data_IF_458662387509
#
_entry.id   IF_458662387509
#
_cell.length_a   1.000
_cell.length_b   1.000
_cell.length_c   1.000
_cell.angle_alpha   90.00
_cell.angle_beta   90.00
_cell.angle_gamma   90.00
#
_symmetry.space_group_name_H-M   'P 1'
#
loop_
_entity.id
_entity.type
_entity.pdbx_description
1 polymer ?
#
# COMPACT_ATOMS: atom_id res chain seq x y z
N UNK A 1 0.61 -17.69 11.05
CA UNK A 1 -0.40 -17.80 9.80
C UNK A 1 -0.38 -18.22 8.81
N UNK A 2 -0.72 -19.74 7.94
CA UNK A 2 -0.15 -19.91 6.93
C UNK A 2 -0.85 -19.64 5.72
N UNK A 3 0.24 -19.96 4.73
CA UNK A 3 -0.09 -19.13 3.31
C UNK A 3 -1.67 -19.60 2.85
N UNK A 4 -2.30 -20.74 3.22
CA UNK A 4 -3.10 -21.46 2.70
C UNK A 4 -4.42 -20.80 3.40
N UNK A 5 -4.36 -20.53 4.58
CA UNK A 5 -5.24 -19.65 5.39
C UNK A 5 -5.35 -18.96 5.10
N UNK A 6 -4.14 -17.95 4.59
CA UNK A 6 -4.28 -16.44 4.80
C UNK A 6 -4.86 -15.90 2.91
N UNK A 7 -4.45 -16.79 2.23
CA UNK A 7 -5.51 -16.68 0.90
C UNK A 7 -6.66 -17.54 0.83
N UNK A 8 -7.05 -17.83 1.96
CA UNK A 8 -8.75 -18.37 2.02
C UNK A 8 -9.50 -16.87 2.40
N UNK A 9 -8.82 -16.37 3.57
CA UNK A 9 -9.39 -15.41 4.35
C UNK A 9 -9.25 -13.91 3.23
N UNK A 10 -8.40 -13.84 2.99
CA UNK A 10 -8.28 -13.09 1.68
C UNK A 10 -9.38 -13.06 0.31
N UNK A 11 -9.78 -14.20 -0.18
CA UNK A 11 -10.20 -14.68 -0.76
C UNK A 11 -11.73 -13.91 -0.74
N UNK A 12 -12.11 -14.42 0.67
CA UNK A 12 -13.02 -14.27 1.08
C UNK A 12 -13.54 -13.05 1.03
N UNK A 13 -12.63 -12.03 1.68
CA UNK A 13 -12.87 -10.82 1.95
C UNK A 13 -13.24 -9.73 0.21
N UNK A 14 -12.43 -10.16 -0.37
CA UNK A 14 -12.47 -10.03 -2.09
C UNK A 14 -13.71 -10.05 -2.74
N UNK A 15 -13.98 -11.18 -2.45
CA UNK A 15 -15.56 -11.50 -3.23
C UNK A 15 -16.32 -10.18 -3.37
N UNK A 16 -16.41 -9.68 -1.78
CA UNK A 16 -17.41 -8.65 -1.61
C UNK A 16 -17.22 -7.04 -2.38
N UNK A 17 -15.83 -6.94 -3.16
CA UNK A 17 -14.91 -6.35 -3.52
C UNK A 17 -15.06 -6.48 -4.76
N UNK A 18 -15.45 -7.41 -5.69
CA UNK A 18 -15.52 -7.96 -6.63
C UNK A 18 -13.98 -7.87 -7.66
N UNK A 19 -13.12 -8.23 -6.54
CA UNK A 19 -11.84 -8.47 -6.99
C UNK A 19 -11.16 -9.57 -7.22
N UNK A 20 -10.34 -10.11 -7.72
CA UNK A 20 -9.92 -11.53 -8.14
C UNK A 20 -8.36 -10.84 -8.00
N UNK A 21 -7.13 -11.69 -7.36
CA UNK A 21 -6.00 -11.98 -7.29
C UNK A 21 -5.40 -13.17 -8.20
N UNK A 22 -4.36 -13.05 -8.16
CA UNK A 22 -3.73 -13.81 -8.69
C UNK A 22 -2.61 -14.80 -7.59
N UNK A 23 -2.39 -16.21 -8.04
CA UNK A 23 -1.36 -16.51 -6.69
C UNK A 23 -0.51 -15.75 -6.34
N UNK A 24 0.25 -15.69 -7.30
CA UNK A 24 1.49 -14.14 -7.15
C UNK A 24 0.79 -13.11 -6.49
N UNK A 25 -0.30 -12.01 -7.04
CA UNK A 25 -0.33 -11.32 -6.01
C UNK A 25 -0.92 -11.86 -4.70
N UNK A 26 -1.51 -12.65 -4.55
CA UNK A 26 -1.62 -13.06 -3.14
C UNK A 26 -0.27 -13.64 -1.89
N UNK A 27 0.47 -13.84 -3.09
CA UNK A 27 1.62 -14.03 -1.88
C UNK A 27 2.62 -12.63 -1.67
N UNK A 28 2.45 -11.87 -2.93
CA UNK A 28 2.92 -10.53 -2.36
C UNK A 28 2.13 -10.29 -1.26
N UNK A 29 0.80 -10.33 -0.87
CA UNK A 29 -0.10 -9.82 0.03
C UNK A 29 0.86 -10.00 0.79
N UNK A 30 0.71 -11.98 1.39
CA UNK A 30 1.23 -12.41 2.86
C UNK A 30 2.72 -12.27 2.72
N UNK A 31 3.56 -12.09 2.02
CA UNK A 31 5.08 -11.62 2.44
C UNK A 31 4.99 -10.21 3.08
N UNK A 32 4.22 -9.13 1.89
CA UNK A 32 4.45 -7.99 2.96
C UNK A 32 3.70 -8.01 4.30
N UNK A 33 3.03 -8.77 4.74
CA UNK A 33 1.81 -8.93 5.86
C UNK A 33 2.94 -9.44 6.63
N UNK A 34 4.04 -10.47 6.53
CA UNK A 34 4.79 -10.81 7.66
C UNK A 34 6.07 -9.68 7.36
N UNK A 35 6.67 -9.26 6.43
CA UNK A 35 7.25 -8.16 6.59
C UNK A 35 7.02 -6.91 7.71
N UNK A 36 5.86 -6.69 7.48
CA UNK A 36 5.26 -5.66 8.38
C UNK A 36 5.26 -5.93 10.18
N UNK A 37 4.78 -7.24 10.22
CA UNK A 37 4.73 -7.80 11.46
C UNK A 37 6.06 -7.98 12.08
N UNK A 38 7.64 -8.54 11.21
CA UNK A 38 8.36 -8.40 11.26
C UNK A 38 9.08 -6.79 11.89
N UNK A 39 8.93 -6.29 11.31
CA UNK A 39 9.35 -4.28 11.21
C UNK A 39 8.75 -4.09 12.36
N UNK A 40 7.29 -4.50 12.66
CA UNK A 40 6.60 -3.76 13.69
C UNK A 40 7.35 -4.27 14.95
N UNK A 41 7.77 -5.27 15.26
CA UNK A 41 8.30 -5.55 16.53
C UNK A 41 9.25 -4.77 16.92
N UNK A 42 10.29 -4.27 16.37
CA UNK A 42 11.23 -2.82 16.72
C UNK A 42 10.92 -1.28 16.20
N UNK A 43 9.44 -1.02 15.43
CA UNK A 43 9.56 0.06 14.88
C UNK A 43 7.47 0.10 14.79
N UNK A 44 7.00 0.91 15.58
CA UNK A 44 6.01 1.24 15.62
C UNK A 44 5.00 1.91 14.47
N UNK A 45 5.19 0.86 13.06
CA UNK A 45 4.49 1.23 11.84
C UNK A 45 2.86 1.29 11.71
N UNK A 46 2.46 0.61 12.80
CA UNK A 46 0.95 0.03 12.98
C UNK A 46 0.94 -0.93 14.49
N UNK A 47 -0.76 -0.64 14.75
CA UNK A 47 -1.10 -0.88 16.02
C UNK A 47 -2.03 -1.97 15.75
N UNK A 48 -2.31 -2.31 14.41
CA UNK A 48 -3.00 -3.82 13.86
C UNK A 48 -1.44 -4.98 13.11
N UNK A 49 -1.51 -5.65 13.98
CA UNK A 49 -0.69 -6.80 13.93
C UNK A 49 -0.90 -8.12 13.53
N UNK A 50 -2.45 -8.36 14.26
CA UNK A 50 -3.52 -9.47 13.97
C UNK A 50 -3.64 -9.91 12.60
N UNK A 51 -3.28 -10.89 11.95
CA UNK A 51 -3.33 -11.25 10.74
C UNK A 51 -4.48 -11.03 9.83
N UNK A 52 -5.58 -11.34 10.86
CA UNK A 52 -7.06 -11.07 10.39
C UNK A 52 -7.07 -9.87 10.29
N UNK A 53 -6.70 -9.20 11.12
CA UNK A 53 -7.01 -7.45 11.38
C UNK A 53 -6.33 -6.83 9.97
N UNK A 54 -5.10 -7.11 9.85
CA UNK A 54 -4.07 -6.57 8.70
C UNK A 54 -4.95 -6.85 7.34
N UNK A 55 -5.43 -8.08 6.93
CA UNK A 55 -6.56 -8.61 5.71
C UNK A 55 -7.44 -7.32 5.76
N UNK A 56 -8.27 -7.31 6.89
CA UNK A 56 -9.35 -6.23 6.82
C UNK A 56 -9.68 -4.92 6.53
N UNK A 57 -8.50 -4.61 7.34
CA UNK A 57 -8.10 -2.89 8.31
C UNK A 57 -7.40 -2.27 7.72
N UNK A 58 -6.29 -2.91 6.61
CA UNK A 58 -4.90 -2.74 5.97
C UNK A 58 -5.53 -2.85 4.69
N UNK A 59 -5.46 -4.22 4.18
CA UNK A 59 -5.21 -4.60 2.72
C UNK A 59 -6.60 -4.49 2.36
N UNK A 60 -8.06 -4.89 2.53
CA UNK A 60 -8.85 -4.91 1.89
C UNK A 60 -9.28 -3.32 1.62
N UNK A 61 -9.36 -2.67 3.32
CA UNK A 61 -9.62 -1.27 3.31
C UNK A 61 -8.80 -0.31 2.09
N UNK A 62 -7.52 -0.75 1.90
CA UNK A 62 -6.85 -0.07 0.74
C UNK A 62 -7.45 -0.26 -0.67
N UNK A 63 -7.88 -1.65 -1.06
CA UNK A 63 -8.28 -2.29 -2.04
C UNK A 63 -9.59 -1.63 -2.54
N UNK A 64 -10.20 -0.68 -1.69
CA UNK A 64 -12.01 0.02 -1.39
C UNK A 64 -12.06 0.67 -2.85
N UNK A 65 -10.57 1.52 -2.77
CA UNK A 65 -10.33 2.56 -3.90
C UNK A 65 -10.18 2.24 -5.06
N UNK A 66 -9.71 1.05 -5.82
CA UNK A 66 -9.67 0.68 -6.94
C UNK A 66 -10.97 0.88 -7.55
N UNK A 67 -12.15 0.63 -7.44
CA UNK A 67 -12.78 1.35 -8.46
C UNK A 67 -12.58 3.13 -8.72
N UNK A 68 -12.05 3.72 -8.35
CA UNK A 68 -11.80 5.16 -8.50
C UNK A 68 -10.52 5.24 -9.74
N UNK A 69 -9.77 4.36 -9.60
CA UNK A 69 -8.32 4.11 -10.21
C UNK A 69 -8.51 3.15 -11.21
N UNK A 70 -7.35 4.05 -12.58
CA UNK A 70 -7.34 2.94 -13.52
C UNK A 70 -6.14 2.35 -13.47
N UNK A 71 -6.19 0.86 -14.14
CA UNK A 71 -5.16 0.36 -14.35
C UNK A 71 -3.69 0.70 -14.34
N UNK A 72 -3.93 1.60 -15.29
CA UNK A 72 -2.19 2.63 -15.43
C UNK A 72 -2.43 4.08 -14.98
N UNK A 73 -2.87 4.28 -13.92
CA UNK A 73 -3.23 5.39 -13.21
C UNK A 73 -1.60 5.89 -13.13
N UNK A 74 -1.17 7.06 -12.55
CA UNK A 74 0.44 7.68 -11.75
C UNK A 74 -0.14 8.19 -10.91
N UNK A 75 0.27 7.61 -9.51
CA UNK A 75 -0.53 7.60 -8.27
C UNK A 75 0.91 8.38 -7.11
N UNK A 76 0.49 9.48 -6.69
CA UNK A 76 1.38 9.25 -5.34
C UNK A 76 0.21 9.27 -4.25
N UNK A 77 0.87 8.47 -3.03
CA UNK A 77 0.40 8.14 -2.04
C UNK A 77 1.34 9.06 -0.93
N UNK A 78 0.01 10.15 -0.12
CA UNK A 78 0.77 11.05 0.20
C UNK A 78 0.91 10.91 2.05
N UNK A 79 1.89 10.52 2.54
CA UNK A 79 1.65 10.43 4.15
C UNK A 79 1.58 8.43 4.06
N UNK A 80 2.33 8.28 3.55
CA UNK A 80 1.92 6.46 3.24
C UNK A 80 2.01 5.65 4.54
N UNK A 81 2.76 6.10 5.32
CA UNK A 81 3.23 4.97 6.68
C UNK A 81 3.66 3.98 6.13
N UNK A 82 2.99 2.86 6.97
CA UNK A 82 3.09 1.21 6.19
C UNK A 82 3.32 0.80 4.76
N UNK A 83 2.62 1.87 4.00
CA UNK A 83 2.53 1.85 3.07
C UNK A 83 0.98 1.06 2.46
N UNK A 84 0.21 1.85 2.88
CA UNK A 84 -1.17 1.67 2.77
C UNK A 84 -1.89 3.31 2.37
N UNK A 85 -2.80 3.43 0.94
CA UNK A 85 -2.56 2.02 0.25
C UNK A 85 -1.92 2.21 -0.54
N UNK A 86 -0.86 2.61 -0.79
CA UNK A 86 -0.35 2.58 -2.21
C UNK A 86 0.22 1.22 -2.68
N UNK A 87 1.13 0.45 -1.44
CA UNK A 87 1.61 -0.78 -2.12
C UNK A 87 0.31 -1.72 -2.26
N UNK A 88 -0.91 -1.87 -1.63
CA UNK A 88 -1.93 -2.72 -1.82
C UNK A 88 -2.40 -2.33 -3.49
N UNK A 89 -2.37 -1.10 -3.96
CA UNK A 89 -3.12 -0.57 -5.00
C UNK A 89 -1.76 -1.06 -6.00
N UNK A 90 -0.45 -0.94 -5.78
CA UNK A 90 0.33 -1.85 -6.48
C UNK A 90 0.32 -3.46 -7.17
N UNK A 91 -0.12 -3.80 -5.71
CA UNK A 91 0.08 -5.48 -5.84
C UNK A 91 -0.96 -5.60 -6.94
N UNK A 92 -2.44 -5.02 -6.49
CA UNK A 92 -3.62 -4.84 -7.50
C UNK A 92 -3.30 -5.27 -8.56
N UNK A 93 -3.00 -3.82 -8.98
CA UNK A 93 -2.77 -3.33 -10.40
C UNK A 93 -1.55 -2.93 -10.86
N UNK A 94 -0.50 -4.09 -11.09
CA UNK A 94 0.45 -4.22 -11.18
C UNK A 94 1.24 -3.26 -12.46
N UNK A 95 0.39 -1.86 -13.19
CA UNK A 95 1.05 -1.54 -14.04
C UNK A 95 1.00 0.23 -13.87
N UNK A 96 -0.02 0.10 -12.62
CA UNK A 96 0.57 1.48 -11.85
C UNK A 96 1.53 1.88 -11.93
N UNK A 97 1.63 3.41 -11.97
CA UNK A 97 3.18 4.16 -11.19
C UNK A 97 2.88 4.85 -10.38
N UNK A 98 3.73 4.07 -8.77
CA UNK A 98 3.25 5.17 -7.64
C UNK A 98 4.28 5.16 -7.16
N UNK A 99 4.11 6.94 -6.57
CA UNK A 99 5.11 6.96 -5.71
C UNK A 99 4.54 7.01 -4.00
N UNK A 100 5.41 6.66 -3.14
CA UNK A 100 5.15 6.58 -2.19
C UNK A 100 6.02 7.71 -1.43
N UNK A 101 5.26 8.78 -0.44
CA UNK A 101 6.01 9.69 -0.16
C UNK A 101 5.63 10.00 1.62
N UNK A 102 6.70 9.58 2.34
CA UNK A 102 6.36 9.99 3.95
C UNK A 102 7.61 10.62 4.37
N UNK A 103 7.05 11.19 5.59
CA UNK A 103 8.18 12.54 6.46
C UNK A 103 8.90 11.41 7.55
N UNK A 104 8.84 10.42 7.70
CA UNK A 104 9.81 9.52 8.50
C UNK A 104 10.86 8.67 7.66
N UNK A 105 12.17 8.93 7.48
CA UNK A 105 12.87 7.56 7.20
C UNK A 105 13.04 6.73 7.77
N UNK A 106 12.38 6.21 8.42
CA UNK A 106 12.44 5.16 9.58
C UNK A 106 10.86 4.04 8.24
N UNK A 107 10.43 4.99 8.20
CA UNK A 107 9.32 4.12 7.46
C UNK A 107 9.69 3.67 5.97
N UNK A 108 10.51 4.56 5.10
CA UNK A 108 11.20 4.86 3.82
C UNK A 108 11.64 3.85 3.92
N UNK A 109 12.60 3.10 4.80
CA UNK A 109 13.28 1.79 4.93
C UNK A 109 12.50 0.63 4.95
N UNK A 110 11.62 0.67 5.92
CA UNK A 110 10.58 -0.29 5.67
C UNK A 110 9.56 -0.36 4.21
N UNK A 111 9.65 0.41 3.44
CA UNK A 111 8.47 0.10 2.71
C UNK A 111 10.11 -0.15 1.40
N UNK A 112 11.06 0.35 1.00
CA UNK A 112 12.45 -0.08 0.31
C UNK A 112 12.33 -1.91 0.44
N UNK A 113 12.43 -2.05 1.54
CA UNK A 113 12.30 -3.31 2.23
C UNK A 113 11.41 -4.00 1.21
N UNK A 114 9.98 -3.53 1.82
CA UNK A 114 8.67 -4.65 1.34
C UNK A 114 9.37 -4.51 -0.41
N UNK A 115 9.28 -3.27 -0.97
CA UNK A 115 9.24 -3.33 -2.45
C UNK A 115 10.29 -4.15 -3.34
N UNK A 116 11.54 -4.28 -2.36
CA UNK A 116 12.49 -5.16 -2.83
C UNK A 116 12.22 -7.04 -3.10
N UNK A 117 12.01 -7.21 -1.37
CA UNK A 117 11.06 -8.68 -1.01
C UNK A 117 10.42 -9.03 -1.86
N UNK A 118 9.19 -8.23 -2.37
CA UNK A 118 7.86 -8.95 -2.76
C UNK A 118 7.95 -8.22 -4.82
N UNK A 119 9.45 -8.17 -5.38
CA UNK A 119 9.65 -7.59 -6.60
C UNK A 119 9.13 -6.57 -7.00
N UNK A 120 8.41 -5.38 -6.27
CA UNK A 120 7.45 -4.51 -6.82
C UNK A 120 8.16 -3.63 -8.31
N UNK A 121 7.59 -3.55 -9.15
CA UNK A 121 8.40 -2.51 -10.16
C UNK A 121 7.83 -1.35 -10.39
N UNK A 122 8.53 0.17 -10.71
CA UNK A 122 7.33 1.03 -11.30
C UNK A 122 6.31 1.73 -9.83
N UNK A 123 7.11 1.68 -9.03
CA UNK A 123 7.36 1.98 -7.54
C UNK A 123 8.03 2.69 -7.01
N UNK A 124 8.30 4.19 -6.01
CA UNK A 124 9.60 4.69 -5.72
C UNK A 124 9.01 5.06 -4.27
N UNK A 125 9.80 5.44 -3.21
CA UNK A 125 9.88 5.90 -2.40
C UNK A 125 10.27 7.76 -2.15
N UNK A 126 9.74 8.59 -1.30
CA UNK A 126 10.55 9.74 -1.35
C UNK A 126 10.39 10.09 0.52
N UNK A 127 11.50 10.75 0.65
CA UNK A 127 11.68 11.20 2.02
C UNK A 127 11.35 12.58 1.63
N UNK A 128 10.25 12.94 2.59
CA UNK A 128 9.34 14.24 2.01
C UNK A 128 8.81 14.73 2.99
N UNK A 129 8.16 15.94 2.98
CA UNK A 129 6.85 16.56 3.80
C UNK A 129 5.29 16.78 2.45
N UNK A 130 4.31 16.07 2.87
CA UNK A 130 3.13 16.92 2.05
C UNK A 130 3.37 18.27 2.08
N UNK A 131 3.50 19.62 2.59
CA UNK A 131 3.27 20.60 2.18
C UNK A 131 4.49 20.91 1.00
N UNK A 132 5.99 20.49 1.12
CA UNK A 132 6.68 20.55 -0.11
C UNK A 132 6.30 20.13 -1.45
N UNK A 133 6.07 18.78 -1.19
CA UNK A 133 5.17 17.80 -2.51
C UNK A 133 4.07 18.81 -3.37
N UNK A 134 2.89 19.81 -2.25
CA UNK A 134 2.27 20.31 -2.65
C UNK A 134 2.58 21.85 -3.15
N UNK A 135 3.93 22.55 -2.87
CA UNK A 135 4.08 23.18 -3.56
C UNK A 135 5.72 23.29 -4.92
N UNK A 136 5.50 21.62 -5.13
CA UNK A 136 6.85 21.68 -6.25
C UNK A 136 5.72 20.95 -7.85
N UNK A 137 5.76 22.16 -8.31
CA UNK A 137 4.90 21.59 -9.90
C UNK A 137 5.46 20.01 -10.35
N UNK A 138 6.85 19.87 -9.97
CA UNK A 138 7.06 19.27 -10.90
C UNK A 138 6.67 17.55 -10.17
N UNK A 139 6.10 17.66 -9.05
CA UNK A 139 5.49 16.53 -8.81
C UNK A 139 4.28 16.59 -8.94
N UNK A 140 3.43 17.94 -8.89
CA UNK A 140 1.73 17.72 -9.08
C UNK A 140 1.42 17.86 -10.95
N UNK A 141 2.42 17.58 -11.52
CA UNK A 141 2.48 17.51 -13.44
C UNK A 141 2.38 16.62 -13.52
N UNK A 142 3.24 15.19 -12.38
CA UNK A 142 3.79 13.90 -12.93
C UNK A 142 2.40 12.62 -12.45
N UNK A 143 1.25 13.09 -12.02
CA UNK A 143 0.48 12.45 -11.45
C UNK A 143 -1.03 12.27 -11.51
N UNK A 144 -1.98 11.77 -12.21
CA UNK A 144 -3.10 11.41 -12.30
C UNK A 144 -4.26 11.72 -11.00
N UNK A 145 -3.49 10.68 -9.92
CA UNK A 145 -4.23 10.31 -8.66
C UNK A 145 -3.05 11.16 -7.67
N UNK A 146 -3.66 11.71 -6.36
CA UNK A 146 -3.09 11.86 -4.83
C UNK A 146 -4.13 11.52 -4.10
N UNK A 147 -3.45 10.54 -3.33
CA UNK A 147 -4.31 10.13 -2.27
C UNK A 147 -3.75 10.15 -0.96
N UNK A 148 -4.30 10.64 -0.02
CA UNK A 148 -3.56 10.91 1.14
C UNK A 148 -4.78 10.07 2.15
N UNK A 149 -4.15 9.60 3.29
CA UNK A 149 -5.04 8.36 4.34
C UNK A 149 -5.16 9.47 5.34
N UNK A 150 -6.20 10.14 5.90
CA UNK A 150 -6.46 10.77 7.10
C UNK A 150 -6.45 9.52 7.76
N UNK A 151 -6.72 10.14 9.63
CA UNK A 151 -6.74 9.32 10.53
C UNK A 151 -7.74 8.62 10.54
N UNK A 152 -8.82 8.73 9.97
CA UNK A 152 -10.17 7.92 10.24
C UNK A 152 -10.66 7.27 8.62
N UNK A 153 -10.27 7.30 7.15
CA UNK A 153 -10.52 7.19 6.38
C UNK A 153 -9.61 7.88 4.91
N UNK A 154 -9.70 6.87 3.81
CA UNK A 154 -9.05 7.03 2.58
C UNK A 154 -9.87 8.65 2.09
N UNK A 155 -8.82 9.42 1.25
CA UNK A 155 -9.17 10.53 0.56
C UNK A 155 -8.78 10.29 -0.76
N UNK A 156 -9.09 10.80 -1.54
CA UNK A 156 -9.03 11.11 -2.96
C UNK A 156 -8.78 12.78 -3.22
N UNK A 157 -7.78 13.28 -3.25
CA UNK A 157 -7.48 14.21 -3.60
C UNK A 157 -7.26 14.89 -4.94
#
# INVERSE_FOLDING_TARGET
>A
MKIEEFNEKMNENLKELDIELSEKQLKQFYDYMNILIEWNKVMNLTNIIEPEEVIKKHFIDSLTVLKHIKEDDSIIDVGTGAGFPGIPIKIAYPKTKITLLDSLNKRIKFLDEVINKIELKDIKTIHGRAEEFAHNNNYRENYNIAIARAVASLNVL
#
